data_IF_055465564547
#
_entry.id   IF_055465564547
#
_cell.length_a   1.000
_cell.length_b   1.000
_cell.length_c   1.000
_cell.angle_alpha   90.00
_cell.angle_beta   90.00
_cell.angle_gamma   90.00
#
_symmetry.space_group_name_H-M   'P 1'
#
loop_
_entity.id
_entity.type
_entity.pdbx_description
1 polymer ?
#
# COMPACT_ATOMS: atom_id res chain seq x y z
N UNK A 1 10.28 -11.04 -4.26
CA UNK A 1 10.94 -9.72 -3.86
C UNK A 1 11.79 -10.35 -2.72
N UNK A 2 13.36 -10.12 -3.09
CA UNK A 2 14.32 -11.51 -2.19
C UNK A 2 14.48 -10.42 -0.33
N UNK A 3 13.97 -9.89 0.72
CA UNK A 3 14.02 -9.18 1.62
C UNK A 3 12.86 -9.63 2.45
N UNK A 4 13.34 -9.41 3.79
CA UNK A 4 12.83 -10.43 4.70
C UNK A 4 11.77 -9.25 5.30
N UNK A 5 10.23 -9.81 5.50
CA UNK A 5 9.31 -9.27 5.64
C UNK A 5 9.38 -8.26 6.89
N UNK A 6 9.01 -7.27 7.22
CA UNK A 6 8.53 -6.16 8.02
C UNK A 6 7.36 -6.50 9.00
N UNK A 7 6.90 -6.47 10.16
CA UNK A 7 5.99 -6.61 10.70
C UNK A 7 4.56 -5.35 10.42
N UNK A 8 4.99 -4.75 9.45
CA UNK A 8 4.14 -3.61 8.89
C UNK A 8 3.62 -4.47 7.36
N UNK A 9 4.62 -5.47 6.96
CA UNK A 9 4.24 -5.71 5.58
C UNK A 9 2.93 -6.40 5.36
N UNK A 10 1.80 -6.56 4.57
CA UNK A 10 1.08 -7.27 4.77
C UNK A 10 0.59 -8.67 4.41
N UNK A 11 0.45 -9.56 4.64
CA UNK A 11 0.32 -10.84 4.19
C UNK A 11 -0.37 -10.73 3.17
N UNK A 12 -0.71 -12.54 2.71
CA UNK A 12 -0.97 -12.38 1.30
C UNK A 12 -2.52 -12.59 1.22
N UNK A 13 -3.08 -13.09 2.58
CA UNK A 13 -4.54 -13.31 2.30
C UNK A 13 -4.69 -11.10 2.65
N UNK A 14 -4.39 -10.05 3.17
CA UNK A 14 -4.62 -9.13 3.33
C UNK A 14 -4.40 -8.25 1.82
N UNK A 15 -3.34 -8.91 1.33
CA UNK A 15 -2.76 -8.32 -0.22
C UNK A 15 -4.33 -8.55 -1.32
N UNK A 16 -4.75 -9.85 -1.15
CA UNK A 16 -6.21 -9.96 -1.91
C UNK A 16 -7.47 -9.36 -1.59
N UNK A 17 -7.16 -9.04 -0.54
CA UNK A 17 -8.60 -7.84 -0.55
C UNK A 17 -7.97 -6.52 -0.50
N UNK A 18 -6.78 -6.17 -0.72
CA UNK A 18 -6.16 -4.57 -1.19
C UNK A 18 -6.07 -4.62 -2.96
N UNK A 19 -5.87 -5.56 -3.51
CA UNK A 19 -4.99 -5.46 -4.88
C UNK A 19 -6.03 -5.30 -5.89
N UNK A 20 -7.71 -5.62 -5.69
CA UNK A 20 -8.39 -5.46 -6.62
C UNK A 20 -9.54 -3.68 -6.19
N UNK A 21 -9.11 -3.27 -5.04
CA UNK A 21 -9.41 -1.84 -4.49
C UNK A 21 -8.11 -0.70 -5.65
N UNK A 22 -7.02 -1.23 -5.70
CA UNK A 22 -6.05 -0.65 -6.08
C UNK A 22 -6.21 -0.50 -7.53
N UNK A 23 -6.99 -1.62 -7.97
CA UNK A 23 -6.60 -2.26 -9.30
C UNK A 23 -7.73 -0.81 -9.84
N UNK A 24 -9.02 -0.57 -8.93
CA UNK A 24 -10.21 -0.10 -9.68
C UNK A 24 -10.02 1.13 -9.57
N UNK A 25 -9.55 1.88 -8.42
CA UNK A 25 -8.76 3.36 -8.27
C UNK A 25 -7.53 4.17 -9.08
N UNK A 26 -6.82 2.99 -9.25
CA UNK A 26 -5.29 3.92 -9.54
C UNK A 26 -5.18 3.13 -10.46
N UNK A 27 -5.59 1.72 -10.96
CA UNK A 27 -5.25 1.83 -12.69
C UNK A 27 -5.77 2.22 -13.98
N UNK A 28 -4.89 2.93 -14.45
CA UNK A 28 -6.08 3.49 -15.87
C UNK A 28 -4.90 2.59 -16.79
N UNK A 29 -5.64 1.31 -17.37
CA UNK A 29 -5.66 0.60 -18.72
C UNK A 29 -4.27 -0.59 -18.55
N UNK A 30 -4.23 -1.43 -18.78
CA UNK A 30 -3.55 -2.62 -18.76
C UNK A 30 -1.98 -1.78 -19.36
N UNK A 31 -1.38 -1.40 -18.65
CA UNK A 31 0.10 -0.93 -19.35
C UNK A 31 0.82 -0.23 -18.17
N UNK A 32 0.46 -0.21 -17.52
CA UNK A 32 1.11 1.10 -15.95
C UNK A 32 1.49 -0.33 -15.04
N UNK A 33 3.07 -0.59 -16.00
CA UNK A 33 3.83 -1.87 -14.50
C UNK A 33 4.55 -0.48 -14.57
N UNK A 34 4.37 -0.16 -13.04
CA UNK A 34 5.40 0.51 -12.88
C UNK A 34 6.51 0.15 -12.35
N UNK A 35 8.23 0.75 -11.95
CA UNK A 35 9.21 0.43 -11.80
C UNK A 35 8.78 -0.74 -10.24
N UNK A 36 8.05 -0.50 -9.79
CA UNK A 36 8.29 -1.14 -8.16
C UNK A 36 7.32 -1.88 -7.97
N UNK A 37 7.03 -3.04 -7.50
CA UNK A 37 5.20 -3.20 -6.81
C UNK A 37 4.45 -2.75 -6.56
N UNK A 38 3.31 -2.82 -6.91
CA UNK A 38 2.38 -1.76 -5.71
C UNK A 38 2.26 -2.11 -3.93
N UNK A 39 2.35 -3.57 -4.03
CA UNK A 39 2.39 -4.40 -2.94
C UNK A 39 3.73 -3.75 -2.13
N UNK A 40 4.93 -3.32 -2.47
CA UNK A 40 5.75 -2.97 -2.17
C UNK A 40 5.98 -1.05 -2.00
N UNK A 41 5.12 -0.69 -2.69
CA UNK A 41 4.80 0.89 -2.23
C UNK A 41 3.93 0.30 -1.09
N UNK A 42 3.09 0.07 -0.86
CA UNK A 42 1.95 0.23 0.22
C UNK A 42 2.84 -0.61 1.61
N UNK A 43 3.86 -1.90 0.86
CA UNK A 43 4.17 -1.64 2.46
C UNK A 43 5.17 -1.44 2.89
N UNK A 44 5.95 -0.03 2.19
CA UNK A 44 6.95 0.82 2.72
C UNK A 44 6.02 2.22 3.23
N UNK A 45 4.65 2.38 2.53
CA UNK A 45 3.94 3.58 3.40
C UNK A 45 3.50 2.79 4.62
N UNK A 46 3.27 1.57 4.82
CA UNK A 46 2.95 1.27 6.06
C UNK A 46 3.98 1.17 7.43
N UNK A 47 5.04 0.57 6.51
CA UNK A 47 6.22 0.65 7.08
C UNK A 47 6.40 2.17 8.40
N UNK A 48 6.40 3.27 7.40
CA UNK A 48 7.11 4.75 7.99
C UNK A 48 5.61 5.06 8.53
N UNK A 49 4.09 4.28 8.26
CA UNK A 49 3.25 4.99 8.80
C UNK A 49 3.44 4.39 10.53
N UNK A 50 3.77 2.81 10.36
CA UNK A 50 3.86 2.68 11.82
C UNK A 50 5.10 2.75 12.41
N UNK A 51 6.04 2.83 12.07
CA UNK A 51 7.03 3.20 12.91
C UNK A 51 7.50 4.99 13.25
N UNK A 52 6.75 5.76 12.47
CA UNK A 52 6.34 7.17 12.68
C UNK A 52 8.15 7.62 11.98
N UNK A 53 9.27 7.03 11.39
CA UNK A 53 10.07 7.36 10.81
C UNK A 53 9.73 8.28 9.71
N UNK A 54 11.09 9.09 9.67
CA UNK A 54 11.35 10.15 8.49
C UNK A 54 11.13 9.01 7.21
N UNK A 55 10.93 9.74 5.81
CA UNK A 55 10.91 8.89 4.60
C UNK A 55 12.25 8.91 4.06
N UNK A 56 13.10 9.80 4.50
CA UNK A 56 14.70 9.68 4.12
C UNK A 56 15.18 8.74 4.85
N UNK A 57 14.29 8.04 5.68
CA UNK A 57 14.88 6.86 6.88
C UNK A 57 14.70 5.71 6.45
N UNK A 58 13.72 5.44 5.43
CA UNK A 58 13.18 4.10 4.75
C UNK A 58 14.09 3.28 4.60
N UNK A 59 14.11 1.69 4.88
CA UNK A 59 15.10 0.66 4.77
C UNK A 59 15.41 0.92 2.95
N UNK A 60 16.69 0.81 3.00
CA UNK A 60 17.16 0.53 1.41
C UNK A 60 17.04 -0.74 0.87
N UNK A 61 16.14 -1.92 1.44
CA UNK A 61 15.29 -2.85 0.83
C UNK A 61 14.30 -2.92 0.22
N UNK A 62 13.37 -1.24 0.86
CA UNK A 62 12.56 -0.83 -0.25
C UNK A 62 12.67 -0.22 -1.44
N UNK A 63 11.53 0.04 -2.44
CA UNK A 63 11.88 1.25 -3.07
C UNK A 63 12.23 2.58 -2.57
N UNK A 64 12.80 3.45 -3.56
CA UNK A 64 13.86 4.63 -2.72
C UNK A 64 12.54 5.35 -2.41
N UNK A 65 12.44 5.93 -1.22
CA UNK A 65 11.61 6.92 -0.32
C UNK A 65 10.83 7.74 -1.33
N UNK A 66 12.02 8.68 -2.18
CA UNK A 66 11.64 9.29 -3.13
C UNK A 66 9.98 9.01 -4.09
N UNK A 67 9.94 7.49 -4.43
CA UNK A 67 9.35 7.63 -5.53
C UNK A 67 8.17 6.83 -4.69
N UNK A 68 8.73 6.20 -3.17
CA UNK A 68 6.83 5.86 -2.47
C UNK A 68 6.15 7.60 -2.17
N UNK A 69 7.21 8.44 -1.56
CA UNK A 69 6.40 9.75 -1.54
C UNK A 69 5.78 9.99 -1.98
N UNK A 70 6.06 10.39 -3.60
CA UNK A 70 5.45 10.58 -4.35
C UNK A 70 4.11 10.21 -5.05
N UNK A 71 4.04 8.44 -4.62
CA UNK A 71 3.37 7.58 -4.64
C UNK A 71 2.21 7.78 -3.61
N UNK A 72 2.57 7.57 -2.58
CA UNK A 72 1.73 8.23 -1.12
C UNK A 72 0.76 9.59 -1.47
N UNK A 73 1.55 10.69 -2.22
CA UNK A 73 0.83 11.70 -2.40
C UNK A 73 -0.35 11.55 -3.59
N UNK A 74 0.02 10.95 -4.88
CA UNK A 74 -0.85 10.41 -5.32
C UNK A 74 -2.30 9.45 -5.16
N UNK A 75 -1.93 8.93 -4.23
CA UNK A 75 -2.82 8.18 -3.45
C UNK A 75 -3.70 8.67 -2.65
N UNK A 76 -3.30 9.63 -1.53
CA UNK A 76 -3.81 10.16 -0.99
C UNK A 76 -4.82 11.09 -1.42
N UNK A 77 -4.40 12.04 -2.97
CA UNK A 77 -4.95 12.86 -3.38
C UNK A 77 -6.31 11.96 -4.58
N UNK A 78 -6.26 10.99 -4.36
CA UNK A 78 -7.54 9.75 -4.79
C UNK A 78 -8.28 9.50 -4.16
N UNK A 79 -7.91 9.42 -2.51
CA UNK A 79 -8.83 9.33 -1.33
C UNK A 79 -8.94 7.78 -1.27
N UNK A 80 -7.67 6.81 -2.13
CA UNK A 80 -7.59 5.82 -2.04
C UNK A 80 -7.34 5.23 -0.27
N UNK A 81 -6.68 5.84 0.88
CA UNK A 81 -6.47 4.79 2.20
C UNK A 81 -8.06 4.92 2.56
N UNK A 82 -8.90 5.77 2.38
CA UNK A 82 -10.23 6.23 3.20
C UNK A 82 -11.01 5.17 2.37
N UNK A 83 -10.99 4.80 0.99
CA UNK A 83 -11.55 3.95 0.62
C UNK A 83 -11.15 2.48 0.87
N UNK A 84 -10.72 2.36 1.06
CA UNK A 84 -9.60 1.14 1.45
C UNK A 84 -9.79 0.74 2.96
N UNK A 85 -10.06 1.55 3.92
CA UNK A 85 -10.93 1.52 5.44
C UNK A 85 -12.22 1.21 5.49
N UNK A 86 -12.75 2.09 4.55
CA UNK A 86 -14.22 2.02 4.52
C UNK A 86 -15.05 0.54 4.13
N UNK A 87 -13.99 0.23 2.62
CA UNK A 87 -14.65 -1.83 2.60
C UNK A 87 -13.86 -2.46 3.51
N UNK A 88 -12.47 -2.57 4.33
CA UNK A 88 -12.44 -3.31 5.30
C UNK A 88 -13.35 -3.20 6.40
N UNK A 89 -13.34 -2.15 6.94
CA UNK A 89 -14.68 -1.93 7.64
C UNK A 89 -16.56 -2.25 7.29
N UNK A 90 -16.18 -2.42 6.09
CA UNK A 90 -17.80 -2.58 5.83
C UNK A 90 -17.83 -4.65 5.72
N UNK A 91 -16.36 -5.13 5.56
CA UNK A 91 -16.70 -6.48 5.59
C UNK A 91 -16.51 -7.04 7.09
N UNK A 92 -15.69 -6.06 7.95
CA UNK A 92 -15.57 -6.62 9.31
C UNK A 92 -16.85 -6.23 10.06
N UNK A 93 -17.48 -5.82 9.61
CA UNK A 93 -19.10 -5.68 10.06
C UNK A 93 -20.16 -7.10 9.86
N UNK A 94 -19.30 -7.06 9.25
CA UNK A 94 -20.66 -8.18 8.39
C UNK A 94 -19.96 -9.82 8.89
N UNK A 95 -18.77 -9.47 9.30
CA UNK A 95 -18.19 -11.22 9.50
C UNK A 95 -18.74 -11.47 11.05
N UNK A 96 -18.66 -9.75 11.48
CA UNK A 96 -18.70 -9.87 13.07
C UNK A 96 -20.24 -9.61 13.60
N UNK A 97 -21.37 -9.48 12.61
CA UNK A 97 -22.45 -9.08 12.73
C UNK A 97 -23.52 -10.27 12.91
#
# INVERSE_FOLDING_TARGET
MNRKPYPSDMSDQEWEVVEPLLHKEVYRGAGSKGKYSRREMLNSIFYVLRTGCQWTDLPHDFPPWKSVYSQFLRWRDKELFMKLNDVLRKKLRKLLG
#
